data_IF_447189848980
#
_entry.id   IF_447189848980
#
_cell.length_a   1.000
_cell.length_b   1.000
_cell.length_c   1.000
_cell.angle_alpha   90.00
_cell.angle_beta   90.00
_cell.angle_gamma   90.00
#
_symmetry.space_group_name_H-M   'P 1'
#
loop_
_entity.id
_entity.type
_entity.pdbx_description
1 polymer ?
#
# COMPACT_ATOMS: atom_id res chain seq x y z
N UNK A 1 -7.24 -21.98 -5.01
CA UNK A 1 -7.93 -21.14 -4.80
C UNK A 1 -7.42 -19.94 -4.03
N UNK A 2 -6.65 -18.94 -4.27
CA UNK A 2 -6.33 -17.71 -3.58
C UNK A 2 -7.10 -16.90 -2.81
N UNK A 3 -8.28 -16.52 -3.79
CA UNK A 3 -9.48 -15.66 -4.18
C UNK A 3 -10.66 -16.16 -3.68
N UNK A 4 -11.30 -15.44 -3.20
CA UNK A 4 -12.90 -16.03 -2.35
C UNK A 4 -14.19 -16.11 -4.32
N UNK A 5 -13.51 -14.95 -5.08
CA UNK A 5 -14.13 -14.54 -6.10
C UNK A 5 -13.82 -16.27 -6.91
N UNK A 6 -13.11 -16.79 -6.96
CA UNK A 6 -12.72 -18.15 -7.54
C UNK A 6 -13.62 -18.92 -7.37
N UNK A 7 -13.90 -18.93 -6.26
CA UNK A 7 -14.90 -20.26 -5.98
C UNK A 7 -16.10 -20.08 -5.97
N UNK A 8 -16.78 -19.07 -6.37
CA UNK A 8 -18.15 -18.70 -6.64
C UNK A 8 -17.99 -18.77 -8.44
N UNK A 9 -16.71 -18.20 -8.89
CA UNK A 9 -17.11 -18.39 -10.59
C UNK A 9 -16.68 -19.65 -10.69
N UNK A 10 -15.88 -20.43 -10.21
CA UNK A 10 -15.82 -22.10 -10.15
C UNK A 10 -17.01 -23.09 -10.16
N UNK A 11 -17.75 -22.28 -9.13
CA UNK A 11 -19.25 -23.32 -9.22
C UNK A 11 -20.27 -22.72 -10.25
N UNK A 12 -20.22 -21.70 -10.21
CA UNK A 12 -21.30 -21.02 -11.77
C UNK A 12 -20.88 -22.06 -13.07
N UNK A 13 -19.28 -22.23 -13.03
CA UNK A 13 -18.82 -22.84 -14.44
C UNK A 13 -19.19 -24.00 -14.18
N UNK A 14 -18.79 -24.68 -13.71
CA UNK A 14 -19.11 -26.20 -13.16
C UNK A 14 -21.17 -26.34 -13.52
N UNK A 15 -21.72 -25.33 -12.89
CA UNK A 15 -22.92 -25.59 -12.93
C UNK A 15 -23.52 -25.68 -14.70
N UNK A 16 -22.86 -24.29 -15.41
CA UNK A 16 -23.31 -24.36 -16.33
C UNK A 16 -22.51 -25.38 -17.14
N UNK A 17 -21.29 -26.16 -17.27
CA UNK A 17 -20.76 -26.93 -17.91
C UNK A 17 -21.67 -28.35 -17.85
N UNK A 18 -22.07 -28.69 -16.67
CA UNK A 18 -23.30 -30.09 -16.55
C UNK A 18 -24.62 -29.42 -16.81
N UNK A 19 -25.13 -28.43 -17.07
CA UNK A 19 -26.15 -27.89 -17.53
C UNK A 19 -27.52 -28.09 -16.21
N UNK A 20 -26.78 -27.65 -15.21
CA UNK A 20 -27.39 -27.80 -14.12
C UNK A 20 -28.07 -26.32 -13.18
N UNK A 21 -28.56 -25.92 -12.98
CA UNK A 21 -28.71 -25.37 -11.56
C UNK A 21 -27.90 -24.54 -10.90
N UNK A 22 -27.49 -23.33 -10.65
CA UNK A 22 -26.23 -22.51 -10.27
C UNK A 22 -26.78 -23.07 -8.25
N UNK A 23 -26.00 -23.57 -7.11
CA UNK A 23 -26.15 -23.69 -6.21
C UNK A 23 -27.03 -22.15 -5.97
N UNK A 24 -27.57 -22.11 -4.89
CA UNK A 24 -28.43 -21.11 -4.21
C UNK A 24 -27.49 -20.27 -3.66
N UNK A 25 -26.49 -21.21 -2.40
CA UNK A 25 -25.99 -20.50 -2.11
C UNK A 25 -24.50 -19.86 -2.40
N UNK A 26 -24.77 -19.69 -3.92
CA UNK A 26 -23.45 -18.97 -5.01
C UNK A 26 -24.90 -17.68 -5.23
N UNK A 27 -26.05 -18.08 -5.37
CA UNK A 27 -26.99 -17.16 -6.41
C UNK A 27 -27.25 -16.13 -5.19
N UNK A 28 -27.62 -16.31 -3.28
CA UNK A 28 -27.89 -15.94 -2.39
C UNK A 28 -26.92 -14.58 -2.35
N UNK A 29 -25.80 -14.77 -2.70
CA UNK A 29 -24.47 -13.88 -2.32
C UNK A 29 -23.86 -13.01 -3.62
N UNK A 30 -24.75 -13.25 -4.98
CA UNK A 30 -23.86 -13.03 -5.94
C UNK A 30 -24.29 -11.35 -6.23
N UNK A 31 -25.25 -10.56 -5.73
CA UNK A 31 -25.18 -9.32 -5.53
C UNK A 31 -24.37 -8.70 -4.67
N UNK A 32 -24.00 -9.07 -3.33
CA UNK A 32 -23.05 -8.52 -2.84
C UNK A 32 -21.42 -9.18 -2.62
N UNK A 33 -21.42 -10.28 -3.08
CA UNK A 33 -20.02 -10.50 -3.81
C UNK A 33 -19.10 -9.62 -4.36
N UNK A 34 -18.75 -8.31 -5.05
CA UNK A 34 -17.96 -7.54 -5.25
C UNK A 34 -17.70 -6.73 -4.19
N UNK A 35 -18.88 -6.75 -3.00
CA UNK A 35 -18.34 -5.61 -2.09
C UNK A 35 -17.83 -6.65 -1.15
N UNK A 36 -17.90 -7.47 -0.85
CA UNK A 36 -17.03 -8.64 -0.11
C UNK A 36 -15.68 -8.47 -0.07
N UNK A 37 -15.40 -8.49 -1.26
CA UNK A 37 -14.13 -9.13 -2.13
C UNK A 37 -13.67 -7.72 -2.03
N UNK A 38 -14.18 -6.32 -2.12
CA UNK A 38 -13.36 -5.00 -2.29
C UNK A 38 -13.60 -5.01 -0.76
N UNK A 39 -13.52 -5.62 -0.01
CA UNK A 39 -13.75 -5.06 1.50
C UNK A 39 -12.51 -5.99 2.01
N UNK A 40 -12.26 -7.22 1.77
CA UNK A 40 -11.61 -8.28 2.15
C UNK A 40 -10.38 -7.34 1.62
N UNK A 41 -10.16 -7.18 -0.02
CA UNK A 41 -9.17 -6.41 -0.42
C UNK A 41 -8.32 -5.59 0.67
N UNK A 42 -9.54 -4.28 0.37
CA UNK A 42 -9.39 -2.88 1.38
C UNK A 42 -8.45 -3.33 2.69
N UNK A 43 -8.85 -4.56 3.29
CA UNK A 43 -8.11 -4.95 4.91
C UNK A 43 -7.36 -5.59 4.53
N UNK A 44 -6.67 -5.95 3.79
CA UNK A 44 -5.28 -6.68 3.33
C UNK A 44 -4.26 -6.19 2.88
N UNK A 45 -4.88 -5.11 2.02
CA UNK A 45 -3.44 -4.06 1.56
C UNK A 45 -3.42 -3.25 2.46
N UNK A 46 -4.51 -2.88 3.86
CA UNK A 46 -4.06 -2.10 4.77
C UNK A 46 -3.62 -2.36 5.68
N UNK A 47 -3.37 -3.74 5.93
CA UNK A 47 -2.51 -4.76 7.14
C UNK A 47 -1.12 -4.47 5.97
N UNK A 48 -1.10 -4.87 4.98
CA UNK A 48 0.63 -4.96 4.11
C UNK A 48 1.15 -4.14 4.24
N UNK A 49 0.57 -2.83 3.49
CA UNK A 49 0.69 -1.22 3.95
C UNK A 49 1.48 -0.69 5.57
N UNK A 50 0.56 -1.22 6.31
CA UNK A 50 0.83 -1.17 7.90
C UNK A 50 1.98 -1.69 8.14
N UNK A 51 2.33 -2.80 7.63
CA UNK A 51 4.09 -3.85 7.71
C UNK A 51 4.74 -3.16 7.46
N UNK A 52 4.79 -2.69 5.80
CA UNK A 52 5.57 -2.06 5.22
C UNK A 52 6.37 -0.63 6.06
N UNK A 53 5.22 0.02 6.09
CA UNK A 53 5.52 1.24 7.07
C UNK A 53 6.23 1.26 8.67
N UNK A 54 5.96 -0.08 9.38
CA UNK A 54 6.51 -0.38 10.75
C UNK A 54 8.35 -0.86 10.41
N UNK A 55 8.31 -1.70 8.92
CA UNK A 55 9.60 -2.48 9.06
C UNK A 55 10.48 -1.07 8.55
N UNK A 56 9.89 -0.06 7.80
CA UNK A 56 10.74 0.90 6.89
C UNK A 56 11.14 2.05 7.89
N UNK A 57 9.95 2.39 9.33
CA UNK A 57 10.28 3.00 10.00
C UNK A 57 11.27 2.40 11.20
N UNK A 58 11.35 1.29 11.51
CA UNK A 58 12.32 -0.02 12.65
C UNK A 58 13.64 0.61 11.68
N UNK A 59 13.54 0.19 10.15
CA UNK A 59 15.16 -0.10 9.29
C UNK A 59 15.60 1.36 9.58
N UNK A 60 15.19 2.76 9.78
CA UNK A 60 15.14 4.34 9.57
C UNK A 60 15.84 4.78 10.65
N UNK A 61 15.33 4.16 11.85
CA UNK A 61 14.48 5.16 13.32
C UNK A 61 16.43 5.56 14.06
N UNK A 62 17.59 4.23 13.82
CA UNK A 62 18.66 4.47 14.02
C UNK A 62 19.46 6.03 13.14
N UNK A 63 18.44 5.94 12.30
CA UNK A 63 19.40 7.10 11.05
C UNK A 63 18.62 8.22 11.46
N UNK A 64 18.04 8.76 11.94
CA UNK A 64 18.11 10.15 12.14
C UNK A 64 18.66 10.60 12.27
N UNK A 65 18.46 12.18 11.44
CA UNK A 65 19.38 13.43 11.36
C UNK A 65 20.21 12.72 10.14
N UNK A 66 20.32 11.35 9.50
CA UNK A 66 21.11 11.32 8.31
C UNK A 66 20.34 11.69 6.55
N UNK A 67 21.15 12.44 6.38
CA UNK A 67 20.97 12.34 4.38
C UNK A 67 21.25 11.56 3.57
N UNK A 68 19.84 10.99 2.77
CA UNK A 68 19.64 10.29 1.64
C UNK A 68 19.30 11.07 0.84
N UNK A 69 19.97 10.52 -0.78
CA UNK A 69 19.44 10.73 -2.23
C UNK A 69 17.90 10.20 -2.21
N UNK A 70 17.26 10.70 -2.81
CA UNK A 70 15.82 10.90 -3.17
C UNK A 70 15.13 10.96 -4.41
N UNK A 71 13.86 10.91 -5.03
CA UNK A 71 13.63 11.20 -5.71
C UNK A 71 12.10 11.70 -5.59
N UNK A 72 11.56 12.95 -6.30
CA UNK A 72 9.91 13.51 -5.51
C UNK A 72 9.50 12.16 -6.82
N UNK A 73 8.36 11.81 -6.05
CA UNK A 73 7.13 10.97 -7.11
C UNK A 73 5.75 11.72 -6.92
N UNK A 74 5.62 12.70 -5.88
CA UNK A 74 4.50 13.51 -6.28
C UNK A 74 4.23 14.31 -5.37
N UNK A 75 3.64 15.65 -5.52
CA UNK A 75 2.63 16.86 -4.45
C UNK A 75 1.75 15.99 -3.70
N UNK A 76 1.29 16.21 -2.62
CA UNK A 76 0.31 15.45 -1.94
C UNK A 76 -0.05 16.49 -1.27
N UNK A 77 -1.72 16.12 -0.30
CA UNK A 77 -2.31 17.60 0.55
C UNK A 77 -1.25 17.66 1.83
N UNK A 78 -0.41 16.76 2.04
CA UNK A 78 0.44 16.78 3.06
C UNK A 78 1.59 17.18 2.72
N UNK A 79 2.52 17.11 1.53
CA UNK A 79 3.84 17.77 1.67
C UNK A 79 4.15 17.08 -0.12
N UNK A 80 5.47 16.77 0.33
CA UNK A 80 5.97 15.52 -0.77
C UNK A 80 5.96 14.13 -0.67
N UNK A 81 5.82 13.48 -1.82
CA UNK A 81 6.40 12.12 -1.45
C UNK A 81 7.68 11.66 -2.34
N UNK A 82 8.29 11.27 -1.23
CA UNK A 82 9.41 11.23 -2.22
C UNK A 82 10.18 9.30 -2.29
N UNK A 83 10.82 8.70 -2.74
CA UNK A 83 11.14 7.55 -3.03
C UNK A 83 13.26 8.00 -2.21
N UNK A 84 13.61 7.24 -1.43
CA UNK A 84 14.55 7.65 -0.87
C UNK A 84 15.11 5.61 -1.54
N UNK A 85 16.48 5.90 -2.15
CA UNK A 85 16.64 4.61 -2.70
C UNK A 85 17.62 3.81 -2.36
N UNK A 86 18.31 3.86 -0.72
CA UNK A 86 19.28 3.02 -0.06
C UNK A 86 18.67 3.86 1.17
N UNK A 87 18.35 2.86 2.25
CA UNK A 87 16.78 1.97 1.62
C UNK A 87 16.02 2.28 1.00
N UNK A 88 15.14 1.38 -0.03
CA UNK A 88 14.56 1.59 -0.63
C UNK A 88 13.41 1.72 0.02
N UNK A 89 12.68 3.55 0.76
CA UNK A 89 11.38 3.78 1.49
C UNK A 89 10.98 4.81 0.20
N UNK A 90 9.45 4.61 1.07
CA UNK A 90 8.73 5.52 0.19
C UNK A 90 8.44 6.94 1.48
N UNK A 91 8.66 7.87 1.53
CA UNK A 91 8.48 8.56 2.68
C UNK A 91 7.46 9.83 2.54
N UNK A 92 6.54 10.50 3.21
CA UNK A 92 6.51 12.45 3.27
C UNK A 92 7.18 13.14 3.52
N UNK A 93 7.76 13.80 2.64
CA UNK A 93 8.80 15.03 3.03
C UNK A 93 8.12 16.50 3.16
N UNK A 94 8.73 17.35 3.68
CA UNK A 94 8.58 18.83 3.45
C UNK A 94 9.75 19.35 2.37
N UNK A 95 9.22 20.00 1.88
CA UNK A 95 10.13 21.65 1.11
C UNK A 95 9.74 22.11 0.00
N UNK A 96 10.75 22.26 -0.22
CA UNK A 96 10.13 22.67 -2.05
C UNK A 96 11.25 22.09 -3.41
N UNK A 97 10.36 20.84 -4.18
CA UNK A 97 11.29 20.57 -5.22
C UNK A 97 9.83 20.09 -6.14
N UNK A 98 10.42 19.83 -7.62
CA UNK A 98 9.27 19.44 -8.54
C UNK A 98 9.34 17.68 -8.49
N UNK A 99 7.86 17.47 -9.15
CA UNK A 99 7.87 15.64 -9.55
C UNK A 99 9.00 15.43 -10.36
N UNK A 100 9.49 14.07 -10.16
CA UNK A 100 10.86 14.11 -10.76
C UNK A 100 12.03 14.10 -10.23
N UNK A 101 12.19 15.22 -9.80
CA UNK A 101 12.82 15.90 -9.29
C UNK A 101 13.98 14.64 -8.43
N UNK A 102 15.51 14.74 -8.68
CA UNK A 102 16.33 14.02 -8.01
C UNK A 102 16.68 15.31 -6.74
N UNK A 103 16.71 14.77 -5.47
CA UNK A 103 17.09 15.77 -4.30
C UNK A 103 17.57 15.21 -3.00
N UNK A 104 18.08 15.67 -2.46
CA UNK A 104 18.66 15.50 -1.44
C UNK A 104 17.60 15.04 0.20
N UNK A 105 17.45 14.53 1.09
CA UNK A 105 16.57 14.41 2.15
C UNK A 105 16.71 14.09 3.50
N UNK A 106 16.77 14.65 4.51
CA UNK A 106 17.21 14.60 5.53
C UNK A 106 16.07 13.97 6.43
N UNK A 107 16.24 12.68 7.18
CA UNK A 107 15.31 11.64 8.28
C UNK A 107 15.51 12.95 9.45
N UNK A 108 14.21 13.38 9.35
CA UNK A 108 13.74 14.22 10.56
C UNK A 108 12.88 13.21 11.34
N UNK A 109 11.90 12.29 11.29
CA UNK A 109 11.16 11.58 12.03
C UNK A 109 11.51 10.08 11.65
N UNK A 110 11.83 8.95 12.53
CA UNK A 110 10.99 7.73 11.71
C UNK A 110 10.81 6.98 13.66
N UNK A 111 9.24 6.52 13.42
CA UNK A 111 9.01 5.64 14.79
C UNK A 111 8.21 5.09 14.57
N UNK A 112 8.53 3.62 14.92
CA UNK A 112 8.16 2.45 14.60
C UNK A 112 7.04 2.23 15.22
N UNK A 113 6.16 2.60 16.50
CA UNK A 113 5.26 3.13 17.11
C UNK A 113 4.03 3.37 16.33
N UNK A 114 4.37 4.48 15.83
CA UNK A 114 3.61 5.47 15.21
C UNK A 114 3.09 5.13 13.61
N UNK A 115 4.29 4.19 13.00
CA UNK A 115 4.70 3.59 11.75
C UNK A 115 5.25 5.05 10.89
N UNK A 116 5.28 5.80 11.51
CA UNK A 116 5.75 7.18 10.56
C UNK A 116 7.35 7.32 10.56
N UNK A 117 7.11 8.17 9.32
CA UNK A 117 8.89 8.43 8.66
C UNK A 117 8.75 9.96 7.76
N UNK A 118 9.51 10.89 8.26
CA UNK A 118 9.38 12.49 8.05
C UNK A 118 10.72 12.54 7.59
N UNK A 119 10.66 13.36 6.07
CA UNK A 119 12.04 13.97 5.58
C UNK A 119 11.66 15.90 5.38
N UNK A 120 12.68 15.86 5.28
CA UNK A 120 13.01 17.72 4.45
C UNK A 120 13.81 17.67 3.64
N UNK A 121 13.37 18.66 2.46
CA UNK A 121 14.65 18.63 1.58
C UNK A 121 15.11 19.50 1.53
N UNK A 122 16.34 19.14 2.04
CA UNK A 122 17.67 20.17 2.04
C UNK A 122 18.29 20.39 0.83
N UNK A 123 18.26 19.77 -0.24
CA UNK A 123 18.78 20.52 -1.83
C UNK A 123 17.95 20.36 -2.58
#
# INVERSE_FOLDING_TARGET
LRRLGDRYAAELALAAYESRAAPSWVLDVLDHLPELLNDGNRRSSSVDRAVVDLLEAAVLAPRVGDEFPAVVLSHGRGGLRVQVTEPPVIADASGKADDGQAVRVRLTRADPLERETRFDVVT
#
